data_IF_092986482161
#
_entry.id   IF_092986482161
#
_cell.length_a   1.000
_cell.length_b   1.000
_cell.length_c   1.000
_cell.angle_alpha   90.00
_cell.angle_beta   90.00
_cell.angle_gamma   90.00
#
_symmetry.space_group_name_H-M   'P 1'
#
loop_
_entity.id
_entity.type
_entity.pdbx_description
1 polymer ?
#
# COMPACT_ATOMS: atom_id res chain seq x y z
N UNK A 1 -0.49 0.54 0.48
CA UNK A 1 -0.11 1.05 -0.69
C UNK A 1 -1.09 1.58 -1.73
N UNK A 2 -0.55 3.10 -2.74
CA UNK A 2 -1.68 3.30 -3.50
C UNK A 2 -0.48 3.12 -4.46
N UNK A 3 -1.29 3.93 -5.89
CA UNK A 3 -0.78 4.36 -7.46
C UNK A 3 -0.21 5.69 -6.86
N UNK A 4 1.07 5.79 -7.78
CA UNK A 4 1.77 7.72 -7.06
C UNK A 4 1.09 8.34 -7.92
N UNK A 5 0.76 9.72 -7.72
CA UNK A 5 0.07 10.54 -8.10
C UNK A 5 1.27 12.08 -8.21
N UNK A 6 0.91 13.12 -8.46
CA UNK A 6 1.72 14.41 -8.18
C UNK A 6 1.43 14.76 -6.94
N UNK A 7 0.08 14.69 -6.57
CA UNK A 7 -0.50 15.13 -4.92
C UNK A 7 -0.32 14.32 -4.46
N UNK A 8 0.98 14.54 -3.09
CA UNK A 8 1.57 13.45 -2.22
C UNK A 8 0.26 12.82 -1.42
N UNK A 9 0.43 11.69 -1.61
CA UNK A 9 0.20 10.25 -0.49
C UNK A 9 -1.56 10.08 -1.18
N UNK A 10 -2.06 11.01 -2.57
CA UNK A 10 -3.84 11.20 -2.51
C UNK A 10 -4.15 9.95 -3.89
N UNK A 11 -2.95 9.16 -4.58
CA UNK A 11 -3.48 8.39 -5.28
C UNK A 11 -4.11 7.31 -4.57
N UNK A 12 -4.82 6.57 -5.48
CA UNK A 12 -5.82 5.44 -5.35
C UNK A 12 -5.57 4.10 -4.73
N UNK A 13 -6.05 3.70 -3.52
CA UNK A 13 -5.34 2.79 -2.93
C UNK A 13 -5.56 1.91 -3.51
N UNK A 14 -4.47 0.89 -3.55
CA UNK A 14 -4.75 -0.62 -3.99
C UNK A 14 -4.73 -1.88 -2.51
N UNK A 15 -4.17 -1.73 -1.72
CA UNK A 15 -4.19 -2.10 -0.16
C UNK A 15 -4.10 -1.58 0.88
N UNK A 16 -4.42 -1.79 2.23
CA UNK A 16 -4.63 -1.51 3.00
C UNK A 16 -4.18 -2.41 4.00
N UNK A 17 -3.57 -2.31 5.41
CA UNK A 17 -3.66 -3.05 6.58
C UNK A 17 -4.12 -2.15 8.06
N UNK A 18 -4.59 -2.69 9.03
CA UNK A 18 -4.52 -1.70 10.07
C UNK A 18 -4.10 -2.97 11.55
N UNK A 19 -3.58 -1.97 12.14
CA UNK A 19 -3.03 -3.08 13.28
C UNK A 19 -3.17 -1.69 14.85
N UNK A 20 -3.78 -2.86 15.84
CA UNK A 20 -4.60 -2.52 16.97
C UNK A 20 -3.37 -1.34 17.82
N UNK A 21 -3.45 -0.68 18.30
CA UNK A 21 -3.07 0.14 18.99
C UNK A 21 -3.44 -0.12 20.98
N UNK A 22 -2.09 -0.37 21.22
CA UNK A 22 -2.66 -1.54 22.83
C UNK A 22 -2.09 -0.30 23.89
N UNK A 23 -2.26 -0.16 25.01
CA UNK A 23 -2.35 0.58 26.42
C UNK A 23 -0.93 0.77 26.50
N UNK A 24 -0.26 -0.33 26.49
CA UNK A 24 1.26 -0.08 27.09
C UNK A 24 2.39 -0.22 25.45
N UNK A 25 2.12 0.29 24.14
CA UNK A 25 2.51 0.61 23.74
C UNK A 25 3.98 1.65 23.48
N UNK A 26 4.96 1.73 23.27
CA UNK A 26 6.13 2.46 23.07
C UNK A 26 5.50 2.82 21.46
N UNK A 27 6.27 3.92 21.13
CA UNK A 27 6.36 4.47 19.73
C UNK A 27 7.04 3.50 18.85
N UNK A 28 8.57 2.44 19.34
CA UNK A 28 8.76 1.81 18.66
C UNK A 28 8.36 0.51 18.66
N UNK A 29 7.16 0.37 19.60
CA UNK A 29 7.00 -1.25 19.57
C UNK A 29 5.55 -1.37 18.43
N UNK A 30 4.60 0.01 18.46
CA UNK A 30 3.80 0.44 17.69
C UNK A 30 4.40 0.44 15.93
N UNK A 31 5.95 1.13 15.55
CA UNK A 31 6.20 1.39 14.66
C UNK A 31 6.36 -0.05 14.53
N UNK A 32 7.20 -0.95 15.11
CA UNK A 32 7.15 -2.10 14.28
C UNK A 32 6.21 -3.33 14.26
N UNK A 33 5.12 -3.18 14.52
CA UNK A 33 4.15 -3.89 14.57
C UNK A 33 3.74 -3.24 12.82
N UNK A 34 3.61 -1.85 12.86
CA UNK A 34 3.53 -1.41 11.82
C UNK A 34 3.97 -1.61 10.49
N UNK A 35 5.56 -1.76 10.37
CA UNK A 35 6.45 -2.25 9.74
C UNK A 35 6.07 -3.67 9.09
N UNK A 36 5.84 -4.60 10.20
CA UNK A 36 5.28 -6.08 9.54
C UNK A 36 3.91 -6.40 9.09
N UNK A 37 3.03 -4.91 8.79
CA UNK A 37 2.06 -5.20 7.62
C UNK A 37 2.75 -4.93 6.66
N UNK A 38 3.31 -3.33 6.41
CA UNK A 38 4.09 -2.83 5.60
C UNK A 38 4.57 -4.06 4.88
N UNK A 39 5.46 -4.73 5.27
CA UNK A 39 6.47 -5.94 4.61
C UNK A 39 5.48 -6.74 4.24
N UNK A 40 4.61 -7.16 4.46
CA UNK A 40 3.37 -8.05 3.45
C UNK A 40 2.13 -7.55 2.88
N UNK A 41 1.75 -6.39 2.83
CA UNK A 41 1.00 -5.47 1.90
C UNK A 41 1.38 -4.89 0.88
N UNK A 42 2.93 -4.76 0.80
CA UNK A 42 3.85 -3.99 -0.04
C UNK A 42 4.00 -4.94 -1.10
N UNK A 43 4.58 -6.04 -1.21
CA UNK A 43 4.53 -7.06 -2.37
C UNK A 43 3.39 -8.14 -2.61
N UNK A 44 2.64 -8.05 -2.33
CA UNK A 44 0.93 -8.45 -2.47
C UNK A 44 0.07 -7.32 -3.36
N UNK A 45 0.62 -6.18 -3.00
CA UNK A 45 -0.21 -4.89 -3.72
C UNK A 45 0.73 -4.70 -4.74
N UNK A 46 2.06 -5.19 -4.91
CA UNK A 46 2.59 -5.39 -6.23
C UNK A 46 2.14 -6.17 -7.42
N UNK A 47 1.77 -7.24 -6.71
CA UNK A 47 1.31 -8.11 -7.38
C UNK A 47 -0.21 -8.04 -7.94
N UNK A 48 -0.64 -7.67 -6.91
CA UNK A 48 -2.03 -7.15 -7.74
C UNK A 48 -2.30 -6.38 -8.38
N UNK A 49 -1.21 -5.48 -8.61
CA UNK A 49 -1.05 -4.23 -9.41
C UNK A 49 -0.91 -4.78 -10.52
N UNK A 50 0.26 -5.85 -10.77
CA UNK A 50 0.54 -6.40 -12.07
C UNK A 50 -0.61 -7.00 -12.77
N UNK A 51 -1.26 -8.02 -11.72
CA UNK A 51 -2.27 -9.21 -12.38
C UNK A 51 -3.88 -8.00 -12.96
N UNK A 52 -4.30 -6.62 -12.04
CA UNK A 52 -4.93 -5.52 -12.91
C UNK A 52 -4.35 -5.33 -14.02
N UNK A 53 -3.20 -4.90 -14.67
CA UNK A 53 -2.79 -4.44 -15.41
C UNK A 53 -3.02 -5.10 -17.05
N UNK A 54 -2.76 -6.86 -16.23
CA UNK A 54 -3.23 -7.25 -17.58
C UNK A 54 -4.49 -7.59 -18.06
N UNK A 55 -5.57 -7.17 -17.32
CA UNK A 55 -6.90 -6.52 -17.17
C UNK A 55 -7.51 -5.54 -18.27
N UNK A 56 -6.94 -4.73 -17.67
CA UNK A 56 -7.13 -3.51 -18.74
C UNK A 56 -6.31 -2.68 -20.45
N UNK A 57 -7.21 -2.80 -20.95
CA UNK A 57 -6.35 -2.37 -22.69
C UNK A 57 -6.20 -1.18 -22.49
N UNK A 58 -5.41 -0.60 -22.34
CA UNK A 58 -4.61 0.79 -22.45
C UNK A 58 -5.12 1.66 -21.75
N UNK A 59 -4.05 1.64 -20.78
CA UNK A 59 -3.41 2.77 -20.51
C UNK A 59 -2.68 3.41 -20.80
N UNK A 60 -2.10 4.16 -22.18
CA UNK A 60 -1.48 4.72 -23.01
C UNK A 60 -0.39 5.95 -22.14
N UNK A 61 0.05 5.84 -21.22
CA UNK A 61 0.87 6.85 -20.75
C UNK A 61 1.20 8.23 -21.66
N UNK A 62 0.62 8.29 -22.86
CA UNK A 62 1.16 9.70 -24.06
C UNK A 62 0.11 9.91 -24.78
N UNK A 63 -1.01 9.83 -24.06
CA UNK A 63 -2.36 10.67 -23.88
C UNK A 63 -2.86 12.22 -23.08
#
# INVERSE_FOLDING_TARGET
VHYVELEVDSGPIIMQAAVPVLAEDSVASLQARIQVQEHRIYPAAIALAVLQADGQPGADPSA
#
